data_IF_008984164700
#
_entry.id   IF_008984164700
#
_cell.length_a   1.000
_cell.length_b   1.000
_cell.length_c   1.000
_cell.angle_alpha   90.00
_cell.angle_beta   90.00
_cell.angle_gamma   90.00
#
_symmetry.space_group_name_H-M   'P 1'
#
loop_
_entity.id
_entity.type
_entity.pdbx_description
1 polymer ?
#
# COMPACT_ATOMS: atom_id res chain seq x y z
N UNK A 1 -3.89 -16.63 -32.53
CA UNK A 1 -4.90 -16.40 -32.03
C UNK A 1 -4.50 -15.97 -30.32
N UNK A 2 -4.11 -14.89 -30.22
CA UNK A 2 -4.24 -15.08 -28.66
C UNK A 2 -5.24 -14.42 -27.85
N UNK A 3 -5.84 -15.20 -26.80
CA UNK A 3 -7.30 -15.26 -26.55
C UNK A 3 -6.34 -14.21 -25.27
N UNK A 4 -7.05 -13.19 -25.07
CA UNK A 4 -7.05 -12.54 -24.09
C UNK A 4 -7.65 -12.55 -23.40
N UNK A 5 -7.73 -13.65 -21.65
CA UNK A 5 -8.73 -13.90 -20.81
C UNK A 5 -8.22 -12.73 -19.96
N UNK A 6 -9.54 -11.75 -20.25
CA UNK A 6 -9.80 -10.29 -19.09
C UNK A 6 -9.48 -10.73 -17.71
N UNK A 7 -8.76 -10.39 -17.25
CA UNK A 7 -8.26 -11.00 -16.04
C UNK A 7 -9.83 -9.91 -14.83
N UNK A 8 -10.06 -10.67 -13.95
CA UNK A 8 -11.00 -9.92 -13.03
C UNK A 8 -10.72 -9.37 -11.80
N UNK A 9 -10.02 -8.19 -11.81
CA UNK A 9 -9.42 -7.86 -10.09
C UNK A 9 -10.59 -7.08 -9.66
N UNK A 10 -10.92 -7.80 -8.39
CA UNK A 10 -11.54 -6.85 -7.28
C UNK A 10 -10.59 -6.17 -6.15
N UNK A 11 -10.90 -4.89 -5.79
CA UNK A 11 -10.04 -3.74 -5.40
C UNK A 11 -10.50 -3.07 -4.28
N UNK A 12 -10.20 -3.38 -2.58
CA UNK A 12 -10.64 -2.51 -1.74
C UNK A 12 -9.72 -1.21 -1.32
N UNK A 13 -10.17 -0.45 -0.90
CA UNK A 13 -9.22 1.06 -0.69
C UNK A 13 -8.99 0.80 0.76
N UNK A 14 -7.60 1.08 1.23
CA UNK A 14 -7.79 1.71 2.80
C UNK A 14 -7.02 3.00 2.92
N UNK A 15 -7.40 3.87 3.30
CA UNK A 15 -6.87 5.50 3.76
C UNK A 15 -6.94 5.48 5.30
N UNK A 16 -5.70 6.20 5.05
CA UNK A 16 -5.50 6.71 6.61
C UNK A 16 -6.09 8.21 6.78
N UNK A 17 -6.60 8.50 7.83
CA UNK A 17 -7.14 9.74 7.70
C UNK A 17 -6.15 11.37 7.56
N UNK A 18 -4.95 11.17 6.99
CA UNK A 18 -4.04 11.78 6.76
C UNK A 18 -4.31 12.01 4.75
N UNK A 19 -4.45 10.38 4.21
CA UNK A 19 -4.12 10.47 3.17
C UNK A 19 -5.32 11.29 2.04
N UNK A 20 -6.63 11.54 3.09
CA UNK A 20 -8.41 11.77 2.81
C UNK A 20 -7.81 13.31 2.65
N UNK A 21 -6.68 13.98 2.68
CA UNK A 21 -6.74 15.51 2.30
C UNK A 21 -5.64 15.78 0.98
N UNK A 22 -5.65 14.40 0.29
CA UNK A 22 -4.83 14.27 -1.21
C UNK A 22 -5.94 14.20 -1.92
N UNK A 23 -7.13 13.43 -1.79
CA UNK A 23 -8.07 12.98 -2.65
C UNK A 23 -9.29 13.27 -2.23
N UNK A 24 -10.52 13.29 -2.93
CA UNK A 24 -11.72 13.47 -2.98
C UNK A 24 -12.07 11.68 -2.93
N UNK A 25 -12.21 11.42 -2.01
CA UNK A 25 -12.79 9.46 -1.97
C UNK A 25 -14.19 9.23 -2.13
N UNK A 26 -15.03 10.07 -2.26
CA UNK A 26 -16.11 10.50 -2.81
C UNK A 26 -16.27 9.83 -4.32
N UNK A 27 -15.37 10.53 -4.71
CA UNK A 27 -15.30 10.46 -6.95
C UNK A 27 -14.55 9.29 -7.34
N UNK A 28 -14.21 8.23 -5.52
CA UNK A 28 -14.47 6.74 -6.35
C UNK A 28 -15.64 6.25 -6.14
N UNK A 29 -15.80 5.03 -7.48
CA UNK A 29 -16.73 4.56 -7.68
C UNK A 29 -16.73 3.18 -7.00
N UNK A 30 -15.35 2.89 -5.96
CA UNK A 30 -14.87 2.16 -5.10
C UNK A 30 -15.14 2.01 -3.72
N UNK A 31 -15.62 1.73 -2.46
CA UNK A 31 -15.91 2.08 -1.15
C UNK A 31 -14.07 2.41 -0.95
N UNK A 32 -13.69 3.39 -0.19
CA UNK A 32 -12.94 3.67 0.92
C UNK A 32 -13.31 3.11 1.84
N UNK A 33 -12.35 2.33 2.94
CA UNK A 33 -11.90 2.17 4.22
C UNK A 33 -11.31 3.21 5.12
N UNK A 34 -11.42 3.14 5.97
CA UNK A 34 -11.07 4.31 7.13
C UNK A 34 -11.00 3.83 8.57
N UNK A 35 -10.15 4.02 9.37
CA UNK A 35 -10.40 4.15 10.80
C UNK A 35 -11.23 3.71 11.68
N UNK A 36 -12.43 4.83 11.12
CA UNK A 36 -13.75 4.73 11.21
C UNK A 36 -14.63 3.00 11.01
N UNK A 37 -14.14 2.47 9.84
CA UNK A 37 -14.97 1.38 10.10
C UNK A 37 -14.46 0.13 10.59
N UNK A 38 -13.02 0.01 10.94
CA UNK A 38 -13.21 -0.58 11.93
C UNK A 38 -13.86 -1.43 12.96
N UNK A 39 -14.46 0.01 13.51
CA UNK A 39 -15.32 -0.36 14.58
C UNK A 39 -16.92 -0.14 14.75
N UNK A 40 -17.01 0.37 13.26
CA UNK A 40 -18.48 0.38 12.94
C UNK A 40 -19.74 -0.38 13.44
N UNK A 41 -19.09 -1.93 13.02
CA UNK A 41 -19.95 -2.55 13.43
C UNK A 41 -19.84 -3.83 14.08
N UNK A 42 -18.99 -3.56 15.11
CA UNK A 42 -18.39 -4.24 16.20
C UNK A 42 -19.17 -3.98 17.67
N UNK A 43 -19.96 -5.01 17.80
CA UNK A 43 -20.85 -4.85 19.04
C UNK A 43 -20.04 -5.79 20.13
N UNK A 44 -19.69 -6.88 19.82
CA UNK A 44 -19.77 -8.26 20.24
C UNK A 44 -18.33 -9.04 20.17
N UNK A 45 -17.34 -9.00 21.12
CA UNK A 45 -16.16 -10.36 20.47
C UNK A 45 -16.57 -11.04 19.80
N UNK A 46 -17.08 -11.58 19.73
CA UNK A 46 -17.75 -12.66 18.31
C UNK A 46 -17.51 -12.27 16.63
N UNK A 47 -17.50 -10.72 17.08
CA UNK A 47 -17.84 -10.17 15.37
C UNK A 47 -16.78 -9.58 14.92
N UNK A 48 -16.58 -9.72 13.59
CA UNK A 48 -15.59 -9.72 12.49
C UNK A 48 -15.05 -8.39 12.80
N UNK A 49 -13.55 -9.01 12.94
CA UNK A 49 -12.12 -7.45 12.67
C UNK A 49 -12.19 -7.25 11.80
N UNK A 50 -12.56 -6.02 11.44
CA UNK A 50 -11.95 -5.50 10.24
C UNK A 50 -10.55 -5.79 8.80
N UNK A 51 -9.94 -5.25 10.08
CA UNK A 51 -8.30 -5.81 9.48
C UNK A 51 -8.09 -7.03 9.36
N UNK A 52 -8.15 -7.58 10.15
CA UNK A 52 -7.89 -8.97 10.17
C UNK A 52 -9.10 -9.86 8.55
N UNK A 53 -10.02 -9.43 8.44
CA UNK A 53 -10.88 -9.65 7.20
C UNK A 53 -10.29 -9.49 5.99
N UNK A 54 -9.87 -7.92 5.84
CA UNK A 54 -8.96 -7.40 4.34
C UNK A 54 -7.77 -8.18 4.82
N UNK A 55 -7.18 -8.64 5.51
CA UNK A 55 -5.66 -9.36 5.50
C UNK A 55 -6.21 -11.13 4.51
N UNK A 56 -7.37 -11.32 5.01
CA UNK A 56 -7.81 -12.67 4.72
C UNK A 56 -8.15 -12.71 2.87
N UNK A 57 -9.41 -11.76 3.15
CA UNK A 57 -9.34 -11.39 1.45
C UNK A 57 -8.52 -10.95 0.34
N UNK A 58 -7.72 -10.08 0.88
CA UNK A 58 -6.88 -9.85 0.24
C UNK A 58 -5.39 -10.78 -0.49
N UNK A 59 -5.54 -10.95 -2.17
CA UNK A 59 -4.49 -12.24 -2.35
C UNK A 59 -2.89 -11.29 -2.58
N UNK A 60 -3.15 -9.73 -2.84
CA UNK A 60 -2.21 -9.40 -2.98
C UNK A 60 -2.59 -7.54 -2.12
N UNK A 61 -1.52 -6.77 -1.72
CA UNK A 61 -1.42 -5.79 -1.16
C UNK A 61 -0.77 -4.97 -2.06
N UNK A 62 -1.03 -3.39 -1.81
CA UNK A 62 -0.07 -2.32 -2.68
C UNK A 62 -0.37 -1.40 -1.88
N UNK A 63 0.85 -0.43 -1.36
CA UNK A 63 1.04 0.52 -0.23
C UNK A 63 1.11 1.79 -1.12
N UNK A 64 0.41 2.81 -1.92
CA UNK A 64 1.10 3.47 -3.05
C UNK A 64 -0.17 4.93 -3.01
N UNK A 65 0.37 5.93 -1.95
CA UNK A 65 2.03 6.13 -1.88
C UNK A 65 2.04 5.85 -0.39
N UNK A 66 3.34 5.10 -0.39
CA UNK A 66 3.75 4.32 1.18
C UNK A 66 5.20 6.40 1.86
N UNK A 67 3.99 7.11 2.87
CA UNK A 67 4.60 8.10 3.08
C UNK A 67 5.33 7.80 4.29
N UNK A 68 6.59 8.71 4.44
CA UNK A 68 7.61 8.34 5.56
C UNK A 68 7.28 8.66 7.51
N UNK A 69 5.63 8.57 7.57
CA UNK A 69 5.27 8.45 8.34
C UNK A 69 5.02 6.95 8.50
N UNK A 70 4.09 6.47 7.53
CA UNK A 70 3.91 4.92 7.55
C UNK A 70 5.05 4.21 7.49
N UNK A 71 6.23 4.42 6.75
CA UNK A 71 7.08 3.67 6.30
C UNK A 71 7.96 3.43 8.15
N UNK A 72 8.25 4.37 8.68
CA UNK A 72 8.26 4.37 10.22
C UNK A 72 7.60 3.72 10.97
N UNK A 73 6.54 3.46 10.91
CA UNK A 73 5.50 3.15 12.09
C UNK A 73 5.10 1.52 11.57
N UNK A 74 5.32 1.03 10.17
CA UNK A 74 5.31 -0.19 9.92
C UNK A 74 6.92 -0.74 10.22
N UNK A 75 8.07 -0.41 9.91
CA UNK A 75 9.54 -0.77 10.45
C UNK A 75 9.72 -0.53 12.29
N UNK A 76 8.81 0.02 12.51
CA UNK A 76 8.98 -0.03 14.27
C UNK A 76 7.41 -1.13 15.26
N UNK A 77 6.97 -1.88 14.14
CA UNK A 77 5.91 -2.73 14.38
C UNK A 77 4.63 -1.83 15.03
N UNK A 78 4.46 -0.51 14.70
CA UNK A 78 3.52 0.12 15.09
C UNK A 78 1.75 -0.08 14.15
N UNK A 79 1.12 -0.66 14.91
CA UNK A 79 -0.61 -0.74 14.36
C UNK A 79 -1.05 0.19 14.97
N UNK A 80 -1.49 1.22 14.63
CA UNK A 80 -2.52 2.49 15.56
C UNK A 80 -3.37 2.87 14.37
N UNK A 81 -3.65 2.43 13.57
CA UNK A 81 -4.75 2.57 12.53
C UNK A 81 -5.13 1.48 11.26
N UNK A 82 -6.32 1.49 10.52
CA UNK A 82 -6.66 -0.17 9.90
C UNK A 82 -5.24 -0.22 8.80
N UNK A 83 -4.79 0.55 8.55
CA UNK A 83 -3.77 0.12 7.31
C UNK A 83 -2.56 -0.53 8.23
N UNK A 84 -1.98 0.48 9.13
CA UNK A 84 -0.62 -0.69 9.74
C UNK A 84 -1.04 -2.03 10.56
N UNK A 85 -2.88 -2.12 11.03
CA UNK A 85 -3.32 -3.17 12.02
C UNK A 85 -3.26 -4.29 10.51
N UNK A 86 -3.75 -4.16 9.30
CA UNK A 86 -3.64 -5.06 8.19
C UNK A 86 -2.21 -5.42 7.90
N UNK A 87 -1.16 -4.59 7.46
CA UNK A 87 0.08 -4.88 7.02
C UNK A 87 0.79 -5.43 8.61
N UNK A 88 0.87 -5.27 9.42
CA UNK A 88 1.08 -6.06 11.12
C UNK A 88 0.60 -8.03 11.05
N UNK A 89 -0.54 -7.91 10.51
CA UNK A 89 -1.46 -9.14 10.47
C UNK A 89 -0.90 -9.96 9.00
N UNK A 90 0.18 -9.60 8.19
CA UNK A 90 -0.20 -9.67 6.51
C UNK A 90 0.42 -10.99 6.59
N UNK A 91 -0.06 -11.64 5.76
CA UNK A 91 0.93 -13.29 5.30
C UNK A 91 2.20 -13.08 4.85
N UNK A 92 3.34 -13.25 5.35
CA UNK A 92 4.44 -13.13 4.56
C UNK A 92 4.37 -13.89 2.89
N UNK A 93 3.63 -14.86 2.92
CA UNK A 93 3.88 -15.83 1.41
C UNK A 93 2.94 -14.80 0.72
N UNK A 94 2.01 -13.94 0.58
CA UNK A 94 1.19 -13.13 -0.18
C UNK A 94 1.85 -11.87 -0.18
N UNK A 95 2.23 -11.45 -1.77
CA UNK A 95 2.93 -10.48 -1.84
C UNK A 95 2.29 -8.49 -1.56
N UNK A 96 3.60 -8.16 -0.76
CA UNK A 96 3.40 -6.58 -0.28
C UNK A 96 3.42 -5.83 -1.43
N UNK A 97 3.36 -4.70 -1.84
CA UNK A 97 4.00 -4.27 -2.75
C UNK A 97 3.88 -2.43 -2.12
N UNK A 98 4.70 -1.78 -2.40
CA UNK A 98 5.12 -0.67 -1.67
C UNK A 98 5.45 0.91 -2.77
N UNK A 99 4.93 2.29 -3.09
CA UNK A 99 5.73 2.57 -3.40
C UNK A 99 5.79 4.26 -2.91
N UNK A 100 7.18 4.20 -2.03
CA UNK A 100 7.47 5.67 -1.31
C UNK A 100 7.08 6.99 -1.89
N UNK A 101 6.97 7.54 -1.05
CA UNK A 101 6.54 9.04 -2.02
C UNK A 101 7.03 9.94 -0.58
N UNK A 102 7.50 11.08 -0.86
CA UNK A 102 8.09 11.70 -0.01
C UNK A 102 9.11 13.20 -0.42
N UNK A 103 9.40 14.27 0.41
CA UNK A 103 10.51 15.12 0.04
C UNK A 103 11.76 14.37 -0.35
N UNK A 104 12.35 15.28 -0.56
CA UNK A 104 13.94 15.02 -1.65
C UNK A 104 14.74 14.85 0.08
N UNK A 105 14.70 15.66 0.92
CA UNK A 105 15.37 15.59 2.30
C UNK A 105 14.99 14.35 3.12
N UNK A 106 13.74 14.02 3.12
CA UNK A 106 13.13 13.03 3.70
C UNK A 106 13.69 11.56 3.05
N UNK A 107 13.58 11.67 1.85
CA UNK A 107 14.33 10.56 1.13
C UNK A 107 15.68 10.09 1.21
N UNK A 108 16.68 11.11 1.61
CA UNK A 108 18.06 11.35 2.00
C UNK A 108 18.44 11.30 2.98
N UNK A 109 17.28 11.19 4.21
CA UNK A 109 17.70 10.91 5.62
C UNK A 109 17.29 9.59 5.96
N UNK A 110 18.93 9.28 6.24
CA UNK A 110 19.77 7.75 6.70
C UNK A 110 18.51 6.62 7.18
N UNK A 111 17.57 7.43 7.72
CA UNK A 111 16.74 6.26 8.47
C UNK A 111 15.66 6.11 7.44
N UNK A 112 15.12 6.55 6.34
CA UNK A 112 14.69 6.23 5.16
C UNK A 112 15.42 5.03 4.62
N UNK A 113 16.94 4.88 3.89
CA UNK A 113 17.09 3.92 3.21
C UNK A 113 17.25 2.84 4.06
N UNK A 114 17.17 3.07 5.39
CA UNK A 114 17.35 2.04 6.78
C UNK A 114 15.92 1.29 7.12
N UNK A 115 15.27 2.14 7.07
CA UNK A 115 13.66 1.68 6.80
C UNK A 115 13.07 1.12 5.55
N UNK A 116 13.52 1.23 4.48
CA UNK A 116 12.75 0.39 3.03
C UNK A 116 14.13 -0.81 3.20
N UNK A 117 14.97 -0.76 3.28
CA UNK A 117 15.94 -1.92 3.82
C UNK A 117 14.83 -3.08 4.78
N UNK A 118 14.75 -2.71 5.86
CA UNK A 118 14.47 -3.49 6.85
C UNK A 118 12.79 -3.76 6.22
N UNK A 119 11.80 -3.26 5.30
CA UNK A 119 10.61 -3.70 4.50
C UNK A 119 10.89 -4.81 3.90
N UNK A 120 12.30 -4.91 2.68
CA UNK A 120 12.48 -5.23 1.71
C UNK A 120 13.31 -6.79 2.49
N UNK A 121 13.60 -6.76 3.79
CA UNK A 121 14.26 -7.98 4.27
C UNK A 121 12.72 -9.18 4.65
N UNK A 122 11.79 -8.10 5.13
CA UNK A 122 10.58 -8.76 5.33
C UNK A 122 9.83 -9.69 3.81
N UNK A 123 10.67 -9.61 2.69
CA UNK A 123 9.97 -9.64 1.79
C UNK A 123 9.03 -9.05 1.00
N UNK A 124 8.93 -7.99 1.23
CA UNK A 124 7.69 -6.42 0.65
C UNK A 124 8.70 -6.32 -0.61
N UNK A 125 8.13 -6.07 -1.50
CA UNK A 125 8.29 -5.74 -3.01
C UNK A 125 8.34 -4.00 -2.73
N UNK A 126 9.72 -3.10 -3.16
CA UNK A 126 9.60 -2.05 -3.50
C UNK A 126 9.14 -1.86 -5.04
N UNK A 127 8.37 -0.39 -5.30
CA UNK A 127 8.53 0.34 -6.65
C UNK A 127 9.46 1.75 -5.75
N UNK A 128 10.55 1.62 -6.55
CA UNK A 128 10.93 2.78 -6.46
C UNK A 128 10.82 4.27 -6.92
N UNK A 129 10.84 4.99 -5.72
CA UNK A 129 10.42 6.50 -6.44
C UNK A 129 11.35 7.11 -7.80
N UNK A 130 10.78 7.71 -7.68
CA UNK A 130 11.57 8.90 -8.98
C UNK A 130 11.94 9.96 -8.91
N UNK A 131 13.19 10.65 -9.69
CA UNK A 131 13.68 11.84 -10.05
C UNK A 131 12.48 12.77 -10.22
N UNK A 132 12.26 13.69 -9.97
CA UNK A 132 11.59 14.84 -10.36
C UNK A 132 11.37 16.32 -9.29
N UNK A 133 10.86 17.34 -10.28
CA UNK A 133 10.92 18.62 -9.63
C UNK A 133 9.57 18.48 -8.21
N UNK A 134 9.80 18.54 -7.31
CA UNK A 134 8.55 17.93 -6.30
C UNK A 134 7.61 19.40 -5.94
N UNK A 135 6.69 19.58 -5.40
CA UNK A 135 6.06 20.44 -5.42
C UNK A 135 6.03 21.64 -4.00
N UNK A 136 7.31 21.13 -3.88
CA UNK A 136 8.20 21.96 -2.59
C UNK A 136 8.87 23.14 -3.13
N UNK A 137 9.45 22.98 -4.81
CA UNK A 137 10.61 23.20 -5.65
C UNK A 137 12.22 22.45 -5.71
N UNK A 138 11.91 21.39 -4.63
CA UNK A 138 13.22 20.63 -5.01
C UNK A 138 13.04 19.89 -5.63
N UNK A 139 14.53 19.58 -6.55
CA UNK A 139 14.56 18.78 -7.36
C UNK A 139 14.88 17.25 -7.20
N UNK A 140 15.09 16.30 -7.20
CA UNK A 140 15.72 15.20 -6.39
C UNK A 140 14.73 14.25 -6.56
N UNK A 141 15.39 12.57 -5.89
CA UNK A 141 14.43 11.56 -5.65
C UNK A 141 13.61 11.60 -4.41
N UNK A 142 12.38 10.90 -4.74
CA UNK A 142 11.45 11.34 -3.42
C UNK A 142 9.78 10.90 -4.18
N UNK A 143 9.82 11.60 -5.39
CA UNK A 143 8.27 11.10 -6.02
C UNK A 143 7.98 10.00 -6.24
N UNK A 144 6.80 9.82 -5.86
CA UNK A 144 5.86 8.63 -6.39
C UNK A 144 6.20 8.04 -7.23
N UNK A 145 6.45 6.54 -7.59
CA UNK A 145 6.23 5.75 -9.25
C UNK A 145 5.43 6.40 -9.96
N UNK A 146 5.02 6.54 -11.32
CA UNK A 146 3.91 6.56 -12.36
C UNK A 146 2.95 5.75 -11.81
N UNK A 147 1.64 5.70 -11.96
CA UNK A 147 0.67 5.10 -11.42
C UNK A 147 0.79 4.07 -12.72
N UNK A 148 1.28 4.20 -13.91
CA UNK A 148 1.85 2.92 -15.02
C UNK A 148 2.38 2.38 -14.21
N UNK A 149 3.69 2.48 -13.68
CA UNK A 149 4.63 1.67 -13.54
C UNK A 149 4.39 0.51 -12.31
N UNK A 150 3.31 1.28 -11.59
CA UNK A 150 2.58 0.63 -10.34
C UNK A 150 1.74 -0.47 -10.91
N UNK A 151 0.88 -0.36 -11.73
CA UNK A 151 0.10 -1.24 -12.59
C UNK A 151 0.38 -2.35 -13.09
N UNK A 152 1.87 -1.89 -13.96
CA UNK A 152 2.89 -3.06 -14.59
C UNK A 152 3.02 -4.26 -13.49
N UNK A 153 3.51 -3.09 -12.38
CA UNK A 153 4.47 -4.49 -11.33
C UNK A 153 3.54 -5.30 -10.39
N UNK A 154 2.05 -4.96 -10.42
CA UNK A 154 0.91 -5.89 -10.09
C UNK A 154 0.54 -6.40 -11.22
N UNK A 155 0.51 -6.54 -12.11
CA UNK A 155 -0.24 -7.51 -13.22
C UNK A 155 1.32 -8.23 -13.21
N UNK A 156 2.48 -8.08 -13.51
CA UNK A 156 3.86 -9.26 -13.79
C UNK A 156 3.63 -9.86 -12.66
N UNK A 157 3.15 -9.35 -11.31
CA UNK A 157 2.90 -10.53 -9.89
C UNK A 157 1.40 -10.95 -10.24
N UNK A 158 0.61 -10.82 -10.68
CA UNK A 158 -1.03 -11.79 -11.01
C UNK A 158 -0.49 -12.49 -12.01
N UNK A 159 -0.08 -12.00 -12.76
CA UNK A 159 0.43 -13.11 -14.09
C UNK A 159 1.27 -14.18 -13.68
N UNK A 160 2.23 -14.33 -12.55
CA UNK A 160 2.87 -14.98 -12.14
C UNK A 160 2.51 -16.21 -11.44
N UNK A 161 1.36 -15.76 -10.91
CA UNK A 161 0.22 -16.30 -9.72
C UNK A 161 -0.84 -17.34 -10.02
N UNK A 162 -1.40 -16.71 -11.36
CA UNK A 162 -2.44 -17.36 -12.05
C UNK A 162 -1.66 -18.27 -12.70
N UNK A 163 -1.67 -19.63 -12.87
CA UNK A 163 -1.71 -20.97 -13.70
C UNK A 163 -1.61 -20.56 -15.39
N UNK A 164 -0.96 -20.75 -16.32
CA UNK A 164 -1.69 -20.76 -17.45
C UNK A 164 -1.97 -22.29 -17.83
N UNK A 165 -3.39 -22.59 -17.12
CA UNK A 165 -4.42 -23.27 -17.69
C UNK A 165 -5.08 -22.69 -19.13
#
# INVERSE_FOLDING_TARGET
MMIYKTLKLEIKVVATEKALNFFDHKSLQIPVLTEADEWKDWKTVSDPILHIELRRWADLMVIAPLDANTLAKLTHGICDNLLTCVVRAWDLKRPLLFAPAMNTHMWNHPLTSQQIDKLKSFGYKEIPCIRKKLACGDDGFGAMAEVSTIVTKIMDIVHSTVPLT
#
